data_IF_562540382001
#
_entry.id   IF_562540382001
#
_cell.length_a   1.000
_cell.length_b   1.000
_cell.length_c   1.000
_cell.angle_alpha   90.00
_cell.angle_beta   90.00
_cell.angle_gamma   90.00
#
_symmetry.space_group_name_H-M   'P 1'
#
loop_
_entity.id
_entity.type
_entity.pdbx_description
1 polymer ?
#
# COMPACT_ATOMS: atom_id res chain seq x y z
N UNK A 1 -9.55 -9.31 8.99
CA UNK A 1 -9.32 -7.78 9.35
C UNK A 1 -7.87 -7.85 9.10
N UNK A 2 -7.47 -6.71 8.66
CA UNK A 2 -6.04 -5.95 8.90
C UNK A 2 -5.79 -4.99 9.30
N UNK A 3 -4.90 -4.91 10.37
CA UNK A 3 -4.25 -4.15 11.14
C UNK A 3 -4.05 -2.75 10.16
N UNK A 4 -4.63 -1.59 10.93
CA UNK A 4 -4.85 -0.08 10.61
C UNK A 4 -3.49 0.87 11.60
N UNK A 5 -2.84 0.02 12.54
CA UNK A 5 -1.96 1.19 13.74
C UNK A 5 -0.55 1.67 13.11
N UNK A 6 -0.33 1.10 11.85
CA UNK A 6 0.93 1.71 11.51
C UNK A 6 0.65 2.28 9.84
N UNK A 7 -0.75 2.29 9.86
CA UNK A 7 -1.11 3.91 8.62
C UNK A 7 -0.87 5.06 8.69
N UNK A 8 0.01 5.47 7.98
CA UNK A 8 0.60 6.91 8.55
C UNK A 8 0.53 7.60 7.40
N UNK A 9 0.75 8.86 7.07
CA UNK A 9 0.97 10.18 6.15
C UNK A 9 2.19 10.23 5.98
N UNK A 10 3.00 10.04 4.63
CA UNK A 10 4.52 10.12 4.62
C UNK A 10 4.31 10.82 2.98
N UNK A 11 5.26 12.05 2.83
CA UNK A 11 5.00 13.12 2.00
C UNK A 11 3.94 13.23 1.34
N UNK A 12 2.68 13.51 2.36
CA UNK A 12 1.92 13.97 1.48
C UNK A 12 0.99 12.59 1.15
N UNK A 13 1.25 11.58 1.24
CA UNK A 13 0.67 10.05 0.87
C UNK A 13 0.61 9.13 1.62
N UNK A 14 -0.94 8.41 1.81
CA UNK A 14 -1.47 7.60 2.82
C UNK A 14 -0.66 6.24 2.50
N UNK A 15 0.01 6.04 3.55
CA UNK A 15 0.77 4.35 3.20
C UNK A 15 -0.31 3.67 4.23
N UNK A 16 -0.61 2.73 4.31
CA UNK A 16 -0.77 1.12 5.18
C UNK A 16 -0.35 -0.17 4.69
N UNK A 17 0.57 -0.29 5.28
CA UNK A 17 1.66 -1.15 5.35
C UNK A 17 0.95 -2.86 5.09
N UNK A 18 0.40 -2.94 6.04
CA UNK A 18 -0.08 -4.25 6.71
C UNK A 18 -1.30 -4.48 5.32
N UNK A 19 -2.15 -3.35 4.91
CA UNK A 19 -2.80 -3.38 3.34
C UNK A 19 -2.76 -3.63 2.22
N UNK A 20 -1.00 -3.10 2.29
CA UNK A 20 -0.70 -3.27 0.85
C UNK A 20 0.15 -4.76 0.94
N UNK A 21 0.87 -4.79 2.14
CA UNK A 21 1.69 -6.57 2.81
C UNK A 21 0.96 -7.35 1.99
N UNK A 22 -0.47 -7.71 2.79
CA UNK A 22 -1.53 -8.68 2.55
C UNK A 22 -1.99 -8.67 0.88
N UNK A 23 -2.16 -7.49 0.71
CA UNK A 23 -2.56 -7.59 -1.09
C UNK A 23 -1.74 -7.69 -1.99
N UNK A 24 -0.63 -7.46 -1.82
CA UNK A 24 0.39 -7.98 -2.75
C UNK A 24 0.79 -9.12 -2.49
N UNK A 25 0.82 -9.75 -1.51
CA UNK A 25 1.10 -11.07 -0.94
C UNK A 25 0.21 -11.95 -1.77
N UNK A 26 -1.30 -12.15 -1.49
CA UNK A 26 -2.10 -12.91 -2.21
C UNK A 26 -2.57 -12.41 -2.93
N UNK A 27 -1.66 -11.30 -4.06
CA UNK A 27 -2.17 -10.98 -5.47
C UNK A 27 -0.84 -11.51 -6.19
N UNK A 28 0.21 -12.30 -5.48
CA UNK A 28 1.58 -12.31 -6.38
C UNK A 28 2.17 -11.25 -6.79
N UNK A 29 2.07 -10.67 -6.14
CA UNK A 29 2.75 -9.11 -6.59
C UNK A 29 4.21 -9.14 -6.04
N UNK A 30 4.15 -9.73 -4.66
CA UNK A 30 5.52 -9.59 -3.64
C UNK A 30 7.24 -10.15 -4.67
N UNK A 31 7.91 -9.58 -3.98
CA UNK A 31 9.26 -10.20 -4.78
C UNK A 31 9.67 -11.40 -3.78
N UNK A 32 9.57 -12.51 -4.38
CA UNK A 32 10.19 -13.61 -3.79
C UNK A 32 11.22 -13.80 -3.34
N UNK A 33 12.76 -13.37 -3.65
CA UNK A 33 13.69 -13.25 -3.42
C UNK A 33 13.59 -11.55 -2.12
N UNK A 34 13.48 -11.42 -2.02
CA UNK A 34 13.50 -10.15 -0.96
C UNK A 34 12.45 -10.16 0.44
N UNK A 35 11.35 -11.20 -0.08
CA UNK A 35 10.22 -11.14 0.83
C UNK A 35 9.38 -10.54 0.92
N UNK A 36 9.44 -8.74 0.79
CA UNK A 36 8.62 -7.97 0.44
C UNK A 36 8.41 -7.09 -0.39
N UNK A 37 7.55 -5.89 -0.46
CA UNK A 37 7.59 -5.25 -1.84
C UNK A 37 7.53 -5.28 -3.04
N UNK A 38 6.91 -5.15 -4.31
CA UNK A 38 6.64 -5.46 -5.25
C UNK A 38 8.14 -6.16 -6.15
N UNK A 39 7.60 -6.84 -6.76
CA UNK A 39 8.82 -8.04 -7.99
C UNK A 39 9.37 -6.32 -8.62
N UNK A 40 10.48 -6.11 -9.62
CA UNK A 40 11.16 -5.29 -10.15
C UNK A 40 10.87 -4.00 -9.53
N UNK A 41 10.97 -3.64 -8.19
CA UNK A 41 10.96 -2.52 -8.10
C UNK A 41 12.30 -1.66 -8.05
N UNK A 42 11.86 -0.21 -8.22
CA UNK A 42 13.00 0.82 -8.29
C UNK A 42 12.65 1.84 -7.38
N UNK A 43 13.95 2.67 -6.74
CA UNK A 43 13.58 3.15 -5.73
C UNK A 43 14.11 4.84 -5.92
N UNK A 44 14.06 4.80 -7.85
CA UNK A 44 14.18 6.56 -7.74
C UNK A 44 13.67 7.76 -7.19
N UNK A 45 12.59 7.35 -6.92
CA UNK A 45 12.04 8.64 -6.17
C UNK A 45 11.73 9.00 -5.13
N UNK A 46 12.26 7.62 -4.20
CA UNK A 46 13.15 7.93 -2.92
C UNK A 46 14.67 8.14 -3.18
N UNK A 47 15.61 8.03 -3.87
CA UNK A 47 16.74 8.37 -4.11
C UNK A 47 16.28 9.92 -4.24
N UNK A 48 15.66 10.52 -5.08
CA UNK A 48 15.50 12.22 -5.65
C UNK A 48 15.00 13.09 -4.28
N UNK A 49 14.31 12.49 -3.58
CA UNK A 49 13.76 12.85 -2.14
C UNK A 49 14.49 12.63 -0.94
N UNK A 50 15.89 12.15 -1.12
CA UNK A 50 17.02 11.94 -0.01
C UNK A 50 17.76 12.88 -0.88
N UNK A 51 17.80 13.48 -2.28
CA UNK A 51 18.32 14.92 -2.67
C UNK A 51 17.35 15.88 -2.49
N UNK A 52 16.68 15.44 -2.38
CA UNK A 52 16.29 16.73 -2.18
C UNK A 52 15.71 17.65 0.02
N UNK A 53 16.92 16.74 0.31
CA UNK A 53 16.99 16.47 1.70
C UNK A 53 16.16 15.89 2.54
N UNK A 54 14.83 15.39 2.11
CA UNK A 54 13.71 14.71 2.57
C UNK A 54 14.28 13.28 3.20
N UNK A 55 14.18 12.84 4.15
CA UNK A 55 15.01 11.63 4.71
C UNK A 55 13.00 11.02 5.30
N UNK A 56 12.99 9.63 5.10
CA UNK A 56 12.21 8.74 5.23
C UNK A 56 12.56 8.70 6.65
N UNK A 57 11.15 8.79 7.58
CA UNK A 57 11.52 9.03 9.48
C UNK A 57 11.45 7.14 9.44
N UNK A 58 11.16 6.42 8.63
CA UNK A 58 10.75 4.47 8.99
C UNK A 58 10.38 4.28 7.74
N UNK A 59 10.11 4.48 6.94
CA UNK A 59 9.41 3.36 5.50
C UNK A 59 10.05 4.21 4.37
N UNK A 60 10.28 2.50 3.70
CA UNK A 60 10.94 3.02 2.23
C UNK A 60 9.87 2.98 0.91
N UNK A 61 9.71 4.18 0.20
CA UNK A 61 8.59 4.36 -0.90
C UNK A 61 9.29 3.53 -2.04
N UNK A 62 9.07 2.50 -2.46
CA UNK A 62 9.13 2.36 -4.21
C UNK A 62 8.28 3.27 -5.42
N UNK A 63 8.99 3.24 -6.47
CA UNK A 63 7.86 3.94 -7.60
C UNK A 63 7.23 2.82 -7.83
N UNK A 64 6.90 1.53 -8.13
CA UNK A 64 5.70 0.85 -8.38
C UNK A 64 4.65 1.25 -7.00
N UNK A 65 5.37 0.96 -5.60
CA UNK A 65 4.62 1.28 -4.37
C UNK A 65 3.83 2.45 -4.47
N UNK A 66 4.68 3.36 -4.86
CA UNK A 66 3.92 5.16 -4.78
C UNK A 66 2.76 5.21 -5.75
N UNK A 67 2.70 4.48 -6.73
CA UNK A 67 1.33 4.35 -7.75
C UNK A 67 0.32 4.14 -6.70
N UNK A 68 0.26 2.98 -5.90
CA UNK A 68 -0.98 2.66 -4.87
C UNK A 68 -1.25 3.40 -3.95
N UNK A 69 -0.28 4.44 -3.24
CA UNK A 69 -0.34 5.17 -2.53
C UNK A 69 -1.01 6.43 -2.96
N UNK A 70 -0.72 6.93 -4.27
CA UNK A 70 -1.27 7.95 -5.22
C UNK A 70 -2.59 7.45 -5.38
N UNK A 71 -3.02 7.24 -5.79
CA UNK A 71 -4.49 6.26 -6.14
C UNK A 71 -5.19 6.19 -4.79
N UNK A 72 -4.86 5.32 -3.83
CA UNK A 72 -5.30 5.50 -2.18
C UNK A 72 -5.65 7.01 -1.82
N UNK A 73 -4.49 7.77 -1.74
CA UNK A 73 -4.75 9.32 -1.21
C UNK A 73 -5.55 10.22 -2.13
N UNK A 74 -5.59 10.04 -3.51
CA UNK A 74 -6.75 10.42 -4.36
C UNK A 74 -7.84 9.67 -4.26
N UNK A 75 -8.08 9.08 -3.71
CA UNK A 75 -9.88 8.75 -3.70
C UNK A 75 -10.38 8.79 -1.94
N UNK A 76 -9.25 8.75 -1.18
CA UNK A 76 -9.24 9.42 0.37
C UNK A 76 -9.53 10.59 -0.21
N UNK A 77 -9.13 11.92 -0.68
CA UNK A 77 -9.42 12.92 -0.82
C UNK A 77 -10.47 13.62 -1.40
N UNK A 78 -11.40 12.31 -2.05
CA UNK A 78 -12.46 12.44 -3.07
C UNK A 78 -13.44 11.67 -1.88
N UNK A 79 -13.44 11.72 -0.60
CA UNK A 79 -14.47 11.00 0.36
C UNK A 79 -14.80 9.89 0.24
N UNK A 80 -13.85 8.64 -0.20
CA UNK A 80 -13.96 7.88 -0.40
C UNK A 80 -13.38 6.92 1.22
N UNK A 81 -14.31 5.85 1.65
CA UNK A 81 -13.63 5.17 3.06
C UNK A 81 -12.90 4.44 2.36
N UNK A 82 -11.80 3.94 3.14
CA UNK A 82 -10.48 3.03 3.19
C UNK A 82 -10.83 1.54 2.70
N UNK A 83 -12.10 1.12 3.24
CA UNK A 83 -12.54 -0.17 2.91
C UNK A 83 -12.95 0.09 1.39
N UNK A 84 -13.80 0.96 0.98
CA UNK A 84 -13.95 0.79 -0.85
C UNK A 84 -12.47 1.31 -1.09
N UNK A 85 -11.63 1.88 -1.00
CA UNK A 85 -10.16 2.32 -1.50
C UNK A 85 -9.76 0.77 -1.74
N UNK A 86 -9.33 0.40 -0.21
CA UNK A 86 -8.88 -1.15 -0.50
C UNK A 86 -9.68 -2.45 -1.28
N UNK A 87 -11.21 -2.11 -1.99
CA UNK A 87 -11.61 -3.00 -3.02
C UNK A 87 -11.36 -2.83 -3.96
N UNK A 88 -10.89 -1.46 -4.38
CA UNK A 88 -11.12 -0.78 -5.79
C UNK A 88 -9.81 -1.19 -6.21
N UNK A 89 -8.94 -1.02 -5.29
CA UNK A 89 -7.15 -1.39 -5.79
C UNK A 89 -7.10 -3.05 -5.84
N UNK A 90 -8.26 -4.30 -4.84
CA UNK A 90 -7.64 -5.29 -4.77
C UNK A 90 -8.57 -5.58 -6.40
N UNK A 91 -9.15 -4.63 -7.22
CA UNK A 91 -9.67 -5.48 -8.56
C UNK A 91 -8.63 -5.76 -9.39
N UNK A 92 -7.79 -4.75 -9.11
CA UNK A 92 -6.32 -5.00 -9.99
C UNK A 92 -5.51 -6.40 -9.36
N UNK A 93 -5.46 -6.32 -7.91
CA UNK A 93 -4.44 -7.17 -7.62
C UNK A 93 -5.36 -8.82 -7.63
N UNK A 94 -6.69 -9.07 -6.96
CA UNK A 94 -7.06 -10.13 -7.04
C UNK A 94 -6.81 -11.15 -5.93
N UNK A 95 -6.75 -10.51 -4.99
CA UNK A 95 -5.70 -11.37 -3.49
C UNK A 95 -6.91 -12.05 -3.14
N UNK A 96 -6.32 -13.46 -3.37
CA UNK A 96 -7.82 -14.85 -3.53
C UNK A 96 -8.21 -15.10 -4.89
N UNK A 97 -8.04 -15.36 -5.64
CA UNK A 97 -7.97 -16.14 -7.25
C UNK A 97 -8.16 -16.94 -6.46
N UNK A 98 -7.49 -17.98 -5.47
CA UNK A 98 -8.10 -19.12 -5.16
C UNK A 98 -8.88 -19.30 -3.23
N UNK A 99 -9.89 -18.13 -3.28
CA UNK A 99 -10.33 -18.40 -2.06
C UNK A 99 -11.87 -16.86 -2.30
N UNK A 100 -13.18 -16.83 -1.71
CA UNK A 100 -13.86 -16.21 -2.16
C UNK A 100 -13.85 -14.94 -2.03
N UNK A 101 -14.45 -13.99 -2.76
CA UNK A 101 -14.41 -12.36 -3.00
C UNK A 101 -14.12 -11.46 -1.63
N UNK A 102 -14.17 -12.03 -0.45
CA UNK A 102 -13.90 -11.21 0.90
C UNK A 102 -12.72 -10.86 1.39
N UNK A 103 -11.95 -11.42 0.88
CA UNK A 103 -10.52 -11.37 1.98
C UNK A 103 -9.63 -10.67 2.11
N UNK A 104 -10.02 -9.18 2.22
CA UNK A 104 -9.84 -7.79 2.78
C UNK A 104 -10.66 -7.14 3.45
N UNK A 105 -10.60 -7.36 4.78
CA UNK A 105 -11.26 -6.69 5.38
C UNK A 105 -10.49 -5.41 6.82
N UNK A 106 -10.80 -3.81 6.35
CA UNK A 106 -10.23 -3.08 7.50
C UNK A 106 -10.45 -3.29 8.55
N UNK A 107 -9.18 -3.02 9.51
CA UNK A 107 -9.79 -2.98 11.12
C UNK A 107 -10.64 -2.05 11.32
N UNK A 108 -11.19 -1.18 12.37
CA UNK A 108 -11.87 -0.19 12.68
C UNK A 108 -10.82 0.29 14.19
N UNK A 109 -10.27 1.57 13.73
CA UNK A 109 -9.20 2.32 14.76
C UNK A 109 -9.96 1.69 16.55
N UNK A 110 -9.39 1.34 17.20
CA UNK A 110 -9.49 1.26 18.27
C UNK A 110 -8.99 2.22 19.59
N UNK A 111 -9.22 3.00 19.33
CA UNK A 111 -9.35 4.40 19.87
C UNK A 111 -10.25 5.41 20.04
#
# INVERSE_FOLDING_TARGET
MVNIGDDAWIHGLRVCPDLDTCMYTLGGGVDPQRGWGHRDETWHAKEELAHYGVQPDWFQLGDRDLATHLVRTQMLRAGYPLSQITAALCDRWQPGRGCSRSAMTVARPTW
#
